data_IF_339038499399
#
_entry.id   IF_339038499399
#
_cell.length_a   1.000
_cell.length_b   1.000
_cell.length_c   1.000
_cell.angle_alpha   90.00
_cell.angle_beta   90.00
_cell.angle_gamma   90.00
#
_symmetry.space_group_name_H-M   'P 1'
#
loop_
_entity.id
_entity.type
_entity.pdbx_description
1 polymer ?
#
# COMPACT_ATOMS: atom_id res chain seq x y z
N UNK A 1 -39.29 -16.80 17.27
CA UNK A 1 -38.77 -17.61 16.53
C UNK A 1 -38.86 -17.26 15.08
N UNK A 2 -38.38 -15.76 15.02
CA UNK A 2 -37.86 -15.67 13.22
C UNK A 2 -36.85 -14.64 13.05
N UNK A 3 -36.15 -15.27 12.84
CA UNK A 3 -34.63 -14.79 12.76
C UNK A 3 -34.28 -13.88 11.12
N UNK A 4 -35.29 -13.76 10.15
CA UNK A 4 -34.72 -14.06 8.44
C UNK A 4 -36.48 -13.08 8.34
N UNK A 5 -37.27 -12.70 9.04
CA UNK A 5 -38.53 -11.94 8.51
C UNK A 5 -39.30 -12.99 8.01
N UNK A 6 -40.48 -12.31 7.56
CA UNK A 6 -41.90 -13.69 6.79
C UNK A 6 -41.42 -12.81 5.44
N UNK A 7 -41.34 -11.73 5.54
CA UNK A 7 -41.48 -11.30 3.88
C UNK A 7 -39.38 -11.35 3.19
N UNK A 8 -38.86 -12.35 3.59
CA UNK A 8 -37.85 -12.87 3.02
C UNK A 8 -37.74 -14.25 2.82
N UNK A 9 -39.01 -14.72 3.45
CA UNK A 9 -39.14 -16.51 3.28
C UNK A 9 -38.52 -17.10 1.92
N UNK A 10 -39.39 -16.21 0.79
CA UNK A 10 -39.64 -16.73 -0.48
C UNK A 10 -37.39 -16.96 -1.34
N UNK A 11 -37.16 -15.64 -0.29
CA UNK A 11 -35.61 -15.21 -1.02
C UNK A 11 -34.39 -16.72 -0.45
N UNK A 12 -34.99 -16.63 1.25
CA UNK A 12 -34.24 -17.46 1.78
C UNK A 12 -34.47 -19.18 1.49
N UNK A 13 -35.46 -18.96 1.47
CA UNK A 13 -35.79 -20.44 0.33
C UNK A 13 -34.83 -20.81 -1.16
N UNK A 14 -35.10 -19.69 -2.13
CA UNK A 14 -34.07 -20.07 -2.81
C UNK A 14 -32.73 -19.95 -3.18
N UNK A 15 -32.43 -18.94 -2.30
CA UNK A 15 -31.08 -19.31 -1.87
C UNK A 15 -30.40 -20.49 -1.83
N UNK A 16 -31.16 -21.35 -0.45
CA UNK A 16 -31.10 -22.53 -0.27
C UNK A 16 -31.00 -23.56 -1.33
N UNK A 17 -32.03 -23.34 -2.38
CA UNK A 17 -31.85 -24.33 -3.63
C UNK A 17 -30.89 -24.02 -4.25
N UNK A 18 -30.10 -23.23 -4.58
CA UNK A 18 -29.25 -23.25 -5.37
C UNK A 18 -27.97 -23.25 -4.56
N UNK A 19 -27.72 -23.20 -3.78
CA UNK A 19 -26.35 -23.24 -2.67
C UNK A 19 -25.59 -24.85 -3.36
N UNK A 20 -26.82 -26.04 -3.16
CA UNK A 20 -25.65 -26.86 -3.70
C UNK A 20 -25.04 -26.69 -4.98
N UNK A 21 -25.82 -26.12 -5.73
CA UNK A 21 -25.04 -26.03 -7.28
C UNK A 21 -23.58 -24.89 -7.46
N UNK A 22 -23.84 -23.70 -6.11
CA UNK A 22 -23.27 -23.00 -5.73
C UNK A 22 -21.68 -23.72 -5.44
N UNK A 23 -21.66 -24.11 -4.64
CA UNK A 23 -20.73 -25.39 -3.61
C UNK A 23 -20.20 -26.14 -4.41
N UNK A 24 -20.88 -26.86 -5.75
CA UNK A 24 -20.30 -27.75 -6.16
C UNK A 24 -19.54 -26.92 -7.66
N UNK A 25 -20.09 -25.43 -7.61
CA UNK A 25 -19.35 -24.88 -8.84
C UNK A 25 -17.87 -24.25 -7.95
N UNK A 26 -18.23 -23.84 -7.05
CA UNK A 26 -17.29 -22.25 -6.49
C UNK A 26 -16.70 -23.01 -4.88
N UNK A 27 -16.59 -24.43 -4.25
CA UNK A 27 -16.12 -24.95 -2.88
C UNK A 27 -16.73 -24.66 -2.26
N UNK A 28 -16.33 -24.35 -1.09
CA UNK A 28 -16.80 -24.20 0.14
C UNK A 28 -17.66 -22.75 0.38
N UNK A 29 -19.18 -23.06 1.14
CA UNK A 29 -19.41 -21.83 1.52
C UNK A 29 -18.37 -20.80 2.07
N UNK A 30 -17.30 -21.08 2.55
CA UNK A 30 -16.51 -20.23 2.99
C UNK A 30 -15.63 -19.23 1.96
N UNK A 31 -15.44 -19.87 0.93
CA UNK A 31 -14.83 -19.62 -0.33
C UNK A 31 -15.49 -18.41 -1.52
N UNK A 32 -16.81 -18.21 -1.28
CA UNK A 32 -17.53 -17.86 -2.19
C UNK A 32 -18.47 -16.47 -1.47
N UNK A 33 -18.86 -16.93 -0.02
CA UNK A 33 -19.38 -16.35 1.02
C UNK A 33 -19.21 -14.77 1.09
N UNK A 34 -20.21 -13.80 0.75
CA UNK A 34 -19.72 -12.66 1.34
C UNK A 34 -19.84 -12.03 3.09
N UNK A 35 -20.20 -12.89 3.59
CA UNK A 35 -20.48 -12.41 4.61
C UNK A 35 -19.37 -12.24 5.58
N UNK A 36 -17.94 -12.49 5.30
CA UNK A 36 -16.57 -11.94 6.22
C UNK A 36 -16.87 -10.34 5.84
N UNK A 37 -16.89 -9.81 4.48
CA UNK A 37 -17.22 -8.65 4.52
C UNK A 37 -18.69 -7.81 4.29
N UNK A 38 -19.51 -8.49 5.36
CA UNK A 38 -20.63 -7.48 5.52
C UNK A 38 -20.52 -6.42 6.76
N UNK A 39 -19.43 -6.47 8.11
CA UNK A 39 -18.94 -5.73 8.62
C UNK A 39 -18.25 -4.39 8.51
N UNK A 40 -17.66 -4.75 7.19
CA UNK A 40 -17.13 -3.51 6.36
C UNK A 40 -18.08 -3.16 5.55
N UNK A 41 -18.94 -3.30 5.07
CA UNK A 41 -19.88 -2.92 4.00
C UNK A 41 -20.77 -1.70 4.87
N UNK A 42 -21.02 -2.62 6.04
CA UNK A 42 -21.94 -1.68 6.96
C UNK A 42 -20.92 -0.44 7.40
N UNK A 43 -19.49 -0.54 7.57
CA UNK A 43 -19.13 1.31 7.72
C UNK A 43 -18.94 1.74 6.57
N UNK A 44 -19.19 1.18 5.25
CA UNK A 44 -19.38 2.05 4.04
C UNK A 44 -20.65 2.48 3.78
N UNK A 45 -21.77 1.47 4.37
CA UNK A 45 -22.89 2.23 4.13
C UNK A 45 -23.45 3.50 5.31
N UNK A 46 -22.52 3.23 6.70
CA UNK A 46 -22.26 4.23 7.49
C UNK A 46 -22.13 6.22 6.86
N UNK A 47 -20.81 5.48 5.40
CA UNK A 47 -20.56 6.55 4.94
C UNK A 47 -21.23 7.36 4.10
N UNK A 48 -22.33 6.66 3.39
CA UNK A 48 -23.66 6.95 2.14
C UNK A 48 -24.95 7.89 3.55
N UNK A 49 -24.96 9.01 3.18
CA UNK A 49 -25.96 9.87 4.18
C UNK A 49 -26.88 10.03 2.62
N UNK A 50 -27.18 10.24 1.61
CA UNK A 50 -28.04 9.98 0.48
C UNK A 50 -27.61 9.32 -0.50
N UNK A 51 -28.86 8.84 -1.54
CA UNK A 51 -28.27 7.36 -2.47
C UNK A 51 -27.86 8.20 -3.65
N UNK A 52 -27.41 9.69 -4.26
CA UNK A 52 -27.04 9.74 -5.09
C UNK A 52 -25.45 10.19 -4.92
N UNK A 53 -24.60 9.73 -5.90
CA UNK A 53 -23.04 10.18 -5.89
C UNK A 53 -22.33 8.86 -4.37
N UNK A 54 -22.63 7.73 -4.31
CA UNK A 54 -22.35 6.99 -3.34
C UNK A 54 -20.64 6.86 -3.57
N UNK A 55 -19.74 6.75 -4.86
CA UNK A 55 -19.03 6.62 -4.27
C UNK A 55 -18.11 8.10 -3.87
N UNK A 56 -18.55 9.20 -4.64
CA UNK A 56 -18.28 10.47 -3.48
C UNK A 56 -17.75 10.84 -2.45
N UNK A 57 -19.16 10.36 -1.73
CA UNK A 57 -19.60 10.21 -0.26
C UNK A 57 -18.52 9.56 0.03
N UNK A 58 -18.33 8.55 0.21
CA UNK A 58 -17.41 7.77 0.82
C UNK A 58 -15.95 8.13 0.12
N UNK A 59 -15.72 8.42 -0.76
CA UNK A 59 -14.52 9.19 -0.68
C UNK A 59 -14.15 10.72 -0.06
N UNK A 60 -14.76 11.29 -0.20
CA UNK A 60 -14.82 12.94 0.56
C UNK A 60 -14.91 11.85 2.30
N UNK A 61 -15.87 11.21 2.79
CA UNK A 61 -15.82 10.57 4.01
C UNK A 61 -14.95 10.11 4.94
N UNK A 62 -14.22 9.28 3.67
CA UNK A 62 -12.77 8.85 4.29
C UNK A 62 -11.57 10.35 4.01
N UNK A 63 -11.16 10.56 3.27
CA UNK A 63 -10.06 11.82 3.41
C UNK A 63 -10.60 12.78 4.34
N UNK A 64 -11.81 13.19 5.08
CA UNK A 64 -12.60 13.91 6.29
C UNK A 64 -11.52 12.97 7.71
N UNK A 65 -11.77 11.79 6.98
CA UNK A 65 -11.27 11.10 8.52
C UNK A 65 -9.50 11.00 8.43
N UNK A 66 -9.13 11.26 7.44
CA UNK A 66 -7.77 11.26 7.15
C UNK A 66 -6.89 12.44 8.02
N UNK A 67 -7.59 13.64 7.86
CA UNK A 67 -7.48 14.77 7.82
C UNK A 67 -7.23 15.61 9.16
N UNK A 68 -8.50 14.99 10.24
CA UNK A 68 -8.74 14.66 11.39
C UNK A 68 -7.53 13.48 12.42
N UNK A 69 -7.09 12.92 11.63
CA UNK A 69 -6.12 11.59 11.99
C UNK A 69 -4.42 12.65 12.24
N UNK A 70 -4.39 13.54 11.36
CA UNK A 70 -3.44 14.48 11.37
C UNK A 70 -3.21 15.41 12.13
N UNK A 71 -4.51 15.74 12.47
CA UNK A 71 -4.49 16.68 13.32
C UNK A 71 -4.23 16.12 15.12
N UNK A 72 -5.00 15.17 15.05
CA UNK A 72 -4.72 14.41 16.49
C UNK A 72 -2.93 14.14 16.62
N UNK A 73 -2.66 13.56 15.08
CA UNK A 73 -1.09 12.87 15.43
C UNK A 73 -0.41 14.55 15.65
N UNK A 74 0.05 15.77 15.75
CA UNK A 74 0.37 16.65 15.90
C UNK A 74 0.04 17.13 16.93
N UNK A 75 -0.04 16.80 18.08
CA UNK A 75 -0.14 16.88 19.18
C UNK A 75 0.55 15.85 19.98
N UNK A 76 1.33 14.96 19.65
CA UNK A 76 2.18 14.07 20.13
C UNK A 76 3.50 14.62 19.25
N UNK A 77 4.57 14.78 20.31
CA UNK A 77 5.65 15.46 19.98
C UNK A 77 6.52 14.22 19.93
N UNK A 78 6.72 13.37 18.20
CA UNK A 78 7.15 12.49 17.75
C UNK A 78 8.23 12.72 17.33
N UNK A 79 9.65 12.01 17.61
CA UNK A 79 10.73 12.19 17.27
C UNK A 79 11.19 11.20 16.08
N UNK A 80 11.90 11.39 15.17
CA UNK A 80 12.43 10.48 13.89
C UNK A 80 13.12 9.38 14.85
N UNK A 81 12.98 8.33 14.43
CA UNK A 81 14.11 7.16 15.50
C UNK A 81 14.21 6.49 14.60
N UNK A 82 15.69 6.07 14.72
CA UNK A 82 16.68 5.03 13.82
C UNK A 82 16.81 3.87 14.59
N UNK A 83 16.90 3.17 13.98
CA UNK A 83 16.36 1.67 14.82
C UNK A 83 17.63 0.46 13.87
N UNK A 84 18.03 -0.45 14.46
CA UNK A 84 18.56 -1.53 14.05
C UNK A 84 19.98 -0.95 13.56
N UNK A 85 20.83 -0.68 14.33
CA UNK A 85 21.73 -0.55 13.71
C UNK A 85 22.93 -1.57 13.05
N UNK A 86 23.56 -1.09 11.98
CA UNK A 86 23.57 -2.01 11.02
C UNK A 86 25.19 -2.52 11.71
N UNK A 87 25.43 -3.99 11.91
CA UNK A 87 26.80 -4.55 12.53
C UNK A 87 28.42 -4.06 12.10
N UNK A 88 27.96 -4.02 10.63
CA UNK A 88 29.08 -3.78 9.98
C UNK A 88 29.56 -2.51 9.83
N UNK A 89 28.56 -1.37 10.20
CA UNK A 89 29.04 -0.36 9.81
C UNK A 89 28.17 0.58 11.06
N UNK A 90 29.25 1.03 12.10
CA UNK A 90 28.61 1.45 13.03
C UNK A 90 28.36 3.07 12.69
N UNK A 91 27.05 3.67 12.70
CA UNK A 91 26.34 4.57 12.59
C UNK A 91 25.16 4.65 11.45
N UNK A 92 25.23 3.17 10.35
CA UNK A 92 24.27 2.99 10.35
C UNK A 92 22.92 2.25 10.87
N UNK A 93 21.70 2.88 10.09
CA UNK A 93 20.52 2.02 10.65
C UNK A 93 20.08 1.03 9.49
N UNK A 94 19.49 0.33 9.43
CA UNK A 94 18.50 -0.32 8.73
C UNK A 94 17.03 0.26 9.08
N UNK A 95 16.56 0.50 10.02
CA UNK A 95 14.95 0.82 10.38
C UNK A 95 15.21 2.39 10.13
N UNK A 96 13.93 2.86 9.71
CA UNK A 96 13.55 4.80 9.79
C UNK A 96 12.46 4.48 10.61
N UNK A 97 11.55 5.00 11.72
CA UNK A 97 10.23 5.06 12.34
C UNK A 97 9.94 6.72 12.06
N UNK A 98 8.97 7.03 11.29
CA UNK A 98 8.23 8.08 11.33
C UNK A 98 7.18 8.18 11.97
N UNK A 99 6.34 9.36 11.74
CA UNK A 99 4.91 9.58 12.50
C UNK A 99 4.06 9.16 11.64
N UNK A 100 4.11 9.11 10.27
CA UNK A 100 3.57 8.46 9.18
C UNK A 100 3.74 7.00 8.28
N UNK A 101 5.17 6.47 8.82
CA UNK A 101 5.32 5.26 7.82
C UNK A 101 6.72 5.05 8.77
N UNK A 102 6.84 3.13 8.40
CA UNK A 102 7.93 2.61 8.68
C UNK A 102 8.95 2.44 7.66
N UNK A 103 10.13 2.67 7.42
CA UNK A 103 10.94 1.92 6.39
C UNK A 103 11.64 0.94 7.24
N UNK A 104 11.88 -0.07 6.72
CA UNK A 104 12.83 -0.84 7.26
C UNK A 104 13.46 -1.89 6.08
N UNK A 105 14.90 -1.78 6.05
CA UNK A 105 15.99 -2.01 4.59
C UNK A 105 15.83 -4.15 4.60
N UNK A 106 15.59 -4.64 6.05
CA UNK A 106 15.79 -6.01 6.50
C UNK A 106 14.26 -6.54 5.55
N UNK A 107 13.10 -5.69 5.03
CA UNK A 107 12.23 -6.14 4.34
C UNK A 107 12.13 -5.72 2.78
N UNK A 108 12.37 -7.12 2.08
CA UNK A 108 12.08 -6.66 0.78
C UNK A 108 11.02 -6.15 0.42
N UNK A 109 11.06 -5.12 -0.11
CA UNK A 109 9.39 -4.19 -0.47
C UNK A 109 8.72 -3.30 0.30
N UNK A 110 9.49 -3.23 1.30
CA UNK A 110 9.73 -1.94 2.59
C UNK A 110 10.65 -1.12 2.76
N UNK A 111 10.92 -1.25 1.85
CA UNK A 111 12.63 -0.70 1.77
C UNK A 111 12.65 0.52 0.67
N UNK A 112 11.65 0.57 -0.26
CA UNK A 112 11.26 1.51 -1.50
C UNK A 112 10.43 2.87 -1.33
N UNK A 113 11.31 3.59 -1.74
CA UNK A 113 10.36 5.38 -1.39
C UNK A 113 10.70 5.87 -2.94
N UNK A 114 9.56 7.11 -3.11
CA UNK A 114 9.65 7.74 -4.22
C UNK A 114 10.32 9.27 -3.76
N UNK A 115 11.70 9.86 -4.39
CA UNK A 115 11.79 11.02 -4.12
C UNK A 115 10.98 12.07 -4.62
N UNK A 116 11.34 13.53 -4.34
CA UNK A 116 10.64 15.02 -5.13
C UNK A 116 11.24 14.91 -6.22
N UNK A 117 12.69 14.58 -6.67
CA UNK A 117 12.82 14.55 -8.12
C UNK A 117 12.51 13.95 -8.80
N UNK A 118 11.37 12.68 -8.32
CA UNK A 118 10.59 11.47 -9.36
C UNK A 118 11.66 10.36 -9.46
N UNK A 119 12.93 10.35 -8.49
CA UNK A 119 13.32 9.54 -8.56
C UNK A 119 12.81 8.17 -7.55
N UNK A 120 13.27 7.02 -7.72
CA UNK A 120 12.75 5.83 -7.14
C UNK A 120 13.96 5.32 -6.50
N UNK A 121 14.04 4.84 -5.25
CA UNK A 121 15.35 4.19 -4.49
C UNK A 121 14.82 2.91 -3.72
N UNK A 122 15.80 2.81 -3.43
CA UNK A 122 15.36 0.77 -2.90
C UNK A 122 16.89 1.31 -1.72
N UNK A 123 15.97 1.76 -0.66
CA UNK A 123 17.16 2.10 0.47
C UNK A 123 17.68 0.81 1.26
N UNK A 124 19.19 1.02 1.70
CA UNK A 124 19.96 -0.02 2.10
C UNK A 124 20.34 0.46 3.90
N UNK A 125 20.26 2.28 4.04
CA UNK A 125 20.58 2.33 5.16
C UNK A 125 20.04 3.90 5.17
N UNK A 126 19.83 3.95 6.48
CA UNK A 126 19.95 5.16 7.19
C UNK A 126 21.07 5.83 8.31
N UNK A 127 21.50 6.92 8.08
CA UNK A 127 22.48 7.63 9.21
C UNK A 127 22.08 8.92 9.71
N UNK A 128 22.58 9.47 10.72
CA UNK A 128 22.74 10.73 10.99
C UNK A 128 23.92 11.57 11.10
N UNK A 129 23.58 12.69 10.33
CA UNK A 129 24.69 13.66 10.44
C UNK A 129 24.50 14.86 10.60
N UNK A 130 25.31 15.66 11.38
CA UNK A 130 24.82 16.88 11.57
C UNK A 130 23.18 17.27 12.23
N UNK A 131 22.38 16.33 12.69
CA UNK A 131 21.53 16.52 13.44
C UNK A 131 20.46 15.91 12.37
N UNK A 132 20.68 16.08 11.30
CA UNK A 132 20.14 15.84 10.09
C UNK A 132 19.59 13.65 9.58
N UNK A 133 18.69 13.42 9.43
CA UNK A 133 18.73 11.96 8.68
C UNK A 133 19.10 12.11 7.61
N UNK A 134 19.87 11.08 6.99
CA UNK A 134 20.34 10.40 5.38
C UNK A 134 19.47 9.19 4.60
N UNK A 135 19.45 8.64 3.96
CA UNK A 135 18.96 7.63 3.67
C UNK A 135 19.99 7.34 2.15
N UNK A 136 20.55 6.25 2.27
CA UNK A 136 21.68 5.59 1.05
C UNK A 136 20.94 4.35 0.74
N UNK A 137 20.89 4.58 -0.50
CA UNK A 137 20.56 3.29 -1.20
C UNK A 137 20.65 3.53 -2.74
N UNK A 138 19.97 2.53 -3.59
CA UNK A 138 20.08 2.55 -4.82
C UNK A 138 19.12 2.98 -5.55
N UNK A 139 19.10 3.61 -6.50
CA UNK A 139 17.70 4.07 -7.43
C UNK A 139 17.97 3.33 -8.49
N UNK A 140 16.39 2.78 -8.50
CA UNK A 140 15.66 2.46 -10.28
C UNK A 140 16.08 2.54 -11.06
N UNK A 141 17.47 2.53 -12.27
CA UNK A 141 17.54 3.17 -13.64
C UNK A 141 16.43 3.52 -14.67
N UNK A 142 15.76 2.05 -14.75
CA UNK A 142 14.43 2.06 -15.87
C UNK A 142 13.25 2.07 -14.94
N UNK A 143 12.17 3.41 -15.02
CA UNK A 143 11.04 3.57 -14.38
C UNK A 143 9.99 3.72 -16.05
N UNK A 144 9.18 2.70 -15.98
CA UNK A 144 8.52 2.83 -17.20
C UNK A 144 6.80 3.02 -16.68
N UNK A 145 6.33 3.39 -17.40
CA UNK A 145 4.31 3.21 -17.17
C UNK A 145 3.96 1.61 -16.78
N UNK A 146 3.49 1.28 -16.09
CA UNK A 146 2.53 -0.11 -15.77
C UNK A 146 1.92 0.10 -16.77
N UNK A 147 0.81 0.82 -16.72
CA UNK A 147 -0.23 1.15 -17.91
C UNK A 147 -0.19 2.25 -18.67
N UNK A 148 -1.00 2.53 -19.72
CA UNK A 148 -1.05 3.46 -20.22
C UNK A 148 -2.83 4.17 -20.61
N UNK A 149 -3.40 2.89 -20.17
CA UNK A 149 -4.95 2.84 -20.43
C UNK A 149 -5.91 2.95 -19.09
N UNK A 150 -6.34 3.78 -18.75
CA UNK A 150 -7.41 4.91 -19.67
C UNK A 150 -6.45 6.11 -18.81
N UNK A 151 -5.64 5.74 -18.56
CA UNK A 151 -4.09 7.36 -17.52
C UNK A 151 -2.96 6.86 -17.83
N UNK A 152 -2.32 7.75 -18.03
CA UNK A 152 -0.85 7.05 -17.94
C UNK A 152 -0.41 6.64 -16.52
N UNK A 153 0.03 5.72 -16.42
CA UNK A 153 0.24 5.46 -14.65
C UNK A 153 1.17 6.19 -13.88
N UNK A 154 2.47 6.78 -14.54
CA UNK A 154 3.21 7.76 -14.04
C UNK A 154 2.63 9.03 -13.69
N UNK A 155 1.43 9.28 -14.07
CA UNK A 155 0.95 10.11 -13.55
C UNK A 155 0.12 10.19 -12.12
N UNK A 156 -0.32 8.69 -12.02
CA UNK A 156 -0.63 8.52 -10.59
C UNK A 156 0.49 8.24 -9.79
N UNK A 157 2.08 8.10 -10.32
CA UNK A 157 3.13 7.98 -8.82
C UNK A 157 3.33 6.32 -9.32
N UNK A 158 2.62 5.78 -10.13
CA UNK A 158 2.69 4.31 -10.45
C UNK A 158 3.80 3.66 -11.57
N UNK A 159 4.74 2.98 -10.99
CA UNK A 159 5.80 2.36 -12.26
C UNK A 159 5.89 1.28 -12.51
N UNK A 160 6.02 0.78 -13.49
CA UNK A 160 6.88 -0.47 -13.58
C UNK A 160 8.54 -0.30 -13.61
N UNK A 161 8.96 -0.60 -12.51
CA UNK A 161 10.70 -0.13 -12.31
C UNK A 161 11.71 -1.67 -12.78
N UNK A 162 12.45 -1.62 -13.50
CA UNK A 162 13.37 -2.74 -13.96
C UNK A 162 15.17 -2.04 -13.49
N UNK A 163 15.94 -2.99 -13.06
CA UNK A 163 17.36 -2.48 -12.64
C UNK A 163 17.75 -1.42 -11.89
N UNK A 164 18.30 -2.16 -11.22
CA UNK A 164 18.72 -0.77 -10.05
C UNK A 164 20.36 -0.19 -10.11
N UNK A 165 20.53 1.44 -10.08
CA UNK A 165 21.61 1.81 -10.63
C UNK A 165 22.87 0.63 -9.77
N UNK A 166 24.00 0.91 -10.18
CA UNK A 166 25.29 0.78 -9.48
C UNK A 166 25.80 1.60 -8.27
N UNK A 167 25.93 2.41 -8.44
CA UNK A 167 25.99 3.97 -7.71
C UNK A 167 24.87 4.06 -6.29
N UNK A 168 25.84 4.19 -4.88
CA UNK A 168 24.51 4.49 -4.18
C UNK A 168 25.00 5.92 -3.88
N UNK A 169 23.05 6.43 -4.15
CA UNK A 169 22.60 7.95 -3.70
C UNK A 169 22.11 7.68 -2.84
N UNK A 170 23.37 9.30 -1.97
CA UNK A 170 22.26 9.61 -0.92
C UNK A 170 21.19 10.95 -1.01
N UNK A 171 20.70 10.92 -0.34
CA UNK A 171 19.14 11.76 0.26
C UNK A 171 18.85 11.81 1.60
N UNK A 172 18.13 13.46 1.63
CA UNK A 172 17.43 13.41 3.01
C UNK A 172 16.39 12.75 3.30
N UNK A 173 15.76 12.91 4.16
CA UNK A 173 14.32 12.09 4.78
C UNK A 173 13.30 13.28 4.07
N UNK A 174 13.90 14.34 3.96
CA UNK A 174 12.95 16.03 3.52
C UNK A 174 12.32 15.41 2.14
N UNK A 175 13.84 14.93 1.49
CA UNK A 175 13.04 14.23 0.08
C UNK A 175 12.31 12.99 -0.30
N UNK A 176 11.40 12.79 0.40
CA UNK A 176 10.95 11.54 0.56
C UNK A 176 9.49 12.00 0.13
N UNK A 177 9.12 11.44 -1.07
CA UNK A 177 7.89 12.37 -1.32
C UNK A 177 6.12 11.34 -1.47
N UNK A 178 6.97 10.05 -0.89
CA UNK A 178 6.24 8.95 -0.94
C UNK A 178 6.75 7.64 -0.59
N UNK A 179 6.68 6.77 0.20
CA UNK A 179 6.75 5.10 0.64
C UNK A 179 6.03 4.42 -0.91
N UNK A 180 6.68 3.63 -0.97
CA UNK A 180 6.46 3.03 -1.98
C UNK A 180 5.85 1.65 -1.60
N UNK A 181 5.00 0.96 -2.47
CA UNK A 181 4.26 -0.70 -2.15
C UNK A 181 5.10 -1.45 -3.38
N UNK A 182 5.55 -2.52 -3.08
CA UNK A 182 5.51 -3.36 -4.02
C UNK A 182 4.80 -4.32 -4.45
N UNK A 183 4.75 -4.50 -5.88
CA UNK A 183 3.42 -5.23 -5.92
C UNK A 183 4.20 -6.37 -6.99
N UNK A 184 4.76 -7.69 -7.02
CA UNK A 184 5.59 -8.54 -8.16
C UNK A 184 4.05 -8.73 -8.94
N UNK A 185 5.09 -8.82 -10.12
CA UNK A 185 4.51 -9.10 -11.33
C UNK A 185 3.75 -10.69 -11.33
N UNK A 186 2.65 -11.06 -11.76
CA UNK A 186 2.33 -12.55 -11.57
C UNK A 186 2.62 -13.41 -12.74
N UNK A 187 2.90 -12.65 -14.08
CA UNK A 187 3.14 -13.29 -15.43
C UNK A 187 4.57 -14.09 -15.74
N UNK A 188 5.29 -14.18 -14.24
CA UNK A 188 6.76 -15.26 -14.67
C UNK A 188 6.75 -15.87 -13.70
N UNK A 189 5.65 -17.56 -14.12
CA UNK A 189 5.52 -18.66 -13.38
C UNK A 189 6.27 -19.52 -14.66
N UNK A 190 6.85 -19.13 -15.96
CA UNK A 190 7.08 -20.20 -16.84
C UNK A 190 8.01 -19.74 -17.03
N UNK A 191 9.02 -19.12 -17.06
CA UNK A 191 10.75 -18.58 -17.63
C UNK A 191 11.35 -18.80 -16.72
N UNK A 192 12.35 -19.55 -16.23
CA UNK A 192 13.71 -19.39 -15.08
C UNK A 192 14.57 -18.19 -16.22
N UNK A 193 15.27 -17.94 -15.16
CA UNK A 193 16.53 -17.36 -15.14
C UNK A 193 16.85 -15.88 -15.54
N UNK A 194 16.12 -14.91 -15.33
CA UNK A 194 16.98 -13.77 -15.26
C UNK A 194 16.40 -13.13 -13.52
N UNK A 195 17.10 -12.40 -12.90
CA UNK A 195 15.89 -11.71 -11.40
C UNK A 195 15.99 -10.49 -11.54
N UNK A 196 15.47 -10.31 -12.98
CA UNK A 196 14.61 -8.98 -13.26
C UNK A 196 13.38 -8.94 -12.77
N UNK A 197 13.13 -9.00 -11.33
CA UNK A 197 11.73 -9.10 -10.57
C UNK A 197 10.96 -7.36 -11.21
N UNK A 198 10.63 -7.33 -12.24
CA UNK A 198 9.16 -6.00 -12.62
C UNK A 198 8.57 -5.69 -11.18
N UNK A 199 8.80 -4.61 -10.51
CA UNK A 199 8.07 -4.21 -9.95
C UNK A 199 7.22 -3.24 -9.96
N UNK A 200 5.77 -3.26 -9.87
CA UNK A 200 5.10 -2.32 -9.63
C UNK A 200 4.98 -1.74 -8.39
N UNK A 201 5.13 -0.15 -8.57
CA UNK A 201 5.49 0.77 -7.22
C UNK A 201 4.84 1.56 -7.29
N UNK A 202 3.73 1.62 -5.90
CA UNK A 202 2.03 2.06 -5.81
C UNK A 202 2.43 2.98 -4.84
N UNK A 203 2.26 4.61 -4.96
CA UNK A 203 2.57 5.16 -3.31
C UNK A 203 1.73 4.85 -2.56
N UNK A 204 1.83 4.58 -1.21
CA UNK A 204 1.21 4.23 0.11
C UNK A 204 0.22 5.17 0.65
N UNK A 205 1.28 6.24 1.12
CA UNK A 205 1.15 7.80 1.47
C UNK A 205 1.84 8.94 1.30
N UNK A 206 1.48 10.17 0.71
CA UNK A 206 2.57 10.95 0.75
C UNK A 206 2.39 11.92 2.26
N UNK A 207 3.81 12.23 1.70
CA UNK A 207 4.60 12.93 3.19
C UNK A 207 3.77 14.56 3.45
N UNK A 208 2.75 15.00 2.23
CA UNK A 208 2.50 15.70 2.19
C UNK A 208 0.99 16.44 3.25
#
# INVERSE_FOLDING_TARGET
MAIYGREYAVYNVHNLVHLWDDVNKWGTINDFSAFVFESFLGKLKRMLKKPNQPLMQVVISLLAKMDNTDKLAQSRERKEALLNPIVTDPGKFSRLETNIFTIDCLKDGNNIVLLSDGCVMSVEYFRRQDGTILLGGYCFAVLESAFKYPIDSKQLGIYKATELELDIRESTISEISAKMCVIPDEEDKDNTRDNDHILHLVPLCSTR
#
